data_IF_732813870032
#
_entry.id   IF_732813870032
#
_cell.length_a   1.000
_cell.length_b   1.000
_cell.length_c   1.000
_cell.angle_alpha   90.00
_cell.angle_beta   90.00
_cell.angle_gamma   90.00
#
_symmetry.space_group_name_H-M   'P 1'
#
loop_
_entity.id
_entity.type
_entity.pdbx_description
1 polymer ?
#
# COMPACT_ATOMS: atom_id res chain seq x y z
N UNK A 1 39.59 -24.70 34.81
CA UNK A 1 39.81 -23.32 34.54
C UNK A 1 38.18 -23.01 35.05
N UNK A 2 38.58 -22.75 35.71
CA UNK A 2 36.34 -22.23 36.95
C UNK A 2 36.00 -20.73 36.06
N UNK A 3 34.83 -21.08 35.36
CA UNK A 3 34.34 -20.40 34.83
C UNK A 3 33.71 -19.27 36.05
N UNK A 4 33.79 -18.06 35.84
CA UNK A 4 33.87 -16.91 36.52
C UNK A 4 32.25 -16.21 36.71
N UNK A 5 31.44 -16.98 37.81
CA UNK A 5 30.29 -16.83 37.64
C UNK A 5 29.41 -15.24 37.96
N UNK A 6 30.74 -14.21 38.31
CA UNK A 6 30.25 -12.87 38.61
C UNK A 6 29.79 -12.44 37.20
N UNK A 7 29.14 -12.39 36.25
CA UNK A 7 28.64 -11.21 35.56
C UNK A 7 27.48 -11.85 34.91
N UNK A 8 26.15 -11.12 36.09
CA UNK A 8 25.18 -11.23 35.77
C UNK A 8 24.82 -10.01 35.82
N UNK A 9 23.68 -9.55 35.24
CA UNK A 9 23.34 -7.87 34.95
C UNK A 9 22.84 -7.77 36.20
N UNK A 10 23.52 -6.37 36.43
CA UNK A 10 22.55 -5.73 37.62
C UNK A 10 20.73 -5.16 37.55
N UNK A 11 20.23 -5.77 38.50
CA UNK A 11 18.91 -5.46 38.26
C UNK A 11 18.59 -3.86 39.01
N UNK A 12 18.47 -3.34 38.01
CA UNK A 12 17.94 -1.71 38.02
C UNK A 12 16.85 -1.70 38.61
N UNK A 13 16.47 -1.23 40.08
CA UNK A 13 14.99 -0.96 40.34
C UNK A 13 14.71 0.24 39.17
N UNK A 14 13.37 -0.43 39.03
CA UNK A 14 12.31 0.40 37.68
C UNK A 14 11.73 1.98 38.53
N UNK A 15 11.99 2.86 38.05
CA UNK A 15 11.32 4.13 38.59
C UNK A 15 10.05 4.16 39.01
N UNK A 16 9.52 4.59 40.15
CA UNK A 16 8.30 4.61 40.59
C UNK A 16 7.50 4.47 39.19
N UNK A 17 6.47 3.58 38.72
CA UNK A 17 5.55 3.30 37.55
C UNK A 17 4.36 3.90 37.98
N UNK A 18 3.47 4.96 37.12
CA UNK A 18 2.19 5.07 37.02
C UNK A 18 1.24 4.22 36.14
N UNK A 19 0.23 3.98 36.72
CA UNK A 19 -0.72 3.46 35.82
C UNK A 19 -1.55 4.42 34.87
N UNK A 20 -0.80 4.14 33.45
CA UNK A 20 -1.50 5.16 32.59
C UNK A 20 -2.60 3.58 31.90
N UNK A 21 -3.83 4.31 31.61
CA UNK A 21 -4.86 4.04 30.98
C UNK A 21 -5.15 4.24 29.37
N UNK A 22 -4.85 3.35 28.38
CA UNK A 22 -5.01 3.55 27.37
C UNK A 22 -6.65 3.53 26.88
N UNK A 23 -6.79 5.11 26.21
CA UNK A 23 -7.97 4.62 25.81
C UNK A 23 -8.19 4.79 24.37
N UNK A 24 -8.75 3.27 24.17
CA UNK A 24 -8.81 3.17 22.35
C UNK A 24 -10.16 3.88 21.87
N UNK A 25 -9.80 4.38 20.66
CA UNK A 25 -11.25 4.86 20.22
C UNK A 25 -12.21 3.52 19.51
N UNK A 26 -13.28 4.02 19.83
CA UNK A 26 -14.46 2.99 19.75
C UNK A 26 -15.40 2.83 18.21
N UNK A 27 -14.76 2.88 17.44
CA UNK A 27 -15.16 2.46 16.16
C UNK A 27 -15.77 1.32 15.27
N UNK A 28 -16.64 1.06 15.61
CA UNK A 28 -17.23 0.12 15.42
C UNK A 28 -16.69 -0.96 13.46
N UNK A 29 -16.36 -1.85 13.27
CA UNK A 29 -16.53 -2.88 12.16
C UNK A 29 -17.62 -2.37 11.28
N UNK A 30 -17.25 -2.63 9.75
CA UNK A 30 -18.17 -2.12 9.07
C UNK A 30 -18.65 -3.90 8.03
N UNK A 31 -19.35 -4.27 7.10
CA UNK A 31 -19.06 -4.73 6.41
C UNK A 31 -18.28 -4.14 5.14
N UNK A 32 -17.54 -5.20 4.62
CA UNK A 32 -16.09 -4.90 3.95
C UNK A 32 -16.76 -4.55 2.34
N UNK A 33 -17.86 -5.90 2.38
CA UNK A 33 -17.90 -6.14 0.89
C UNK A 33 -19.02 -5.17 0.88
N UNK A 34 -20.07 -4.58 1.56
CA UNK A 34 -21.23 -3.78 1.01
C UNK A 34 -20.37 -1.99 1.27
N UNK A 35 -19.60 -1.78 2.17
CA UNK A 35 -18.94 -0.93 1.87
C UNK A 35 -18.04 -0.44 0.38
N UNK A 36 -17.59 -1.66 0.32
CA UNK A 36 -16.39 -1.47 -1.16
C UNK A 36 -17.50 -1.33 -2.50
N UNK A 37 -18.15 -2.29 -2.33
CA UNK A 37 -19.12 -2.39 -3.73
C UNK A 37 -19.82 -0.80 -3.29
N UNK A 38 -20.10 -0.24 -2.42
CA UNK A 38 -21.08 1.29 -2.30
C UNK A 38 -20.09 2.38 -2.85
N UNK A 39 -18.63 2.15 -2.40
CA UNK A 39 -17.84 3.61 -2.94
C UNK A 39 -17.30 3.11 -4.05
N UNK A 40 -17.00 1.54 -4.76
CA UNK A 40 -17.01 1.49 -6.11
C UNK A 40 -17.79 1.97 -6.94
N UNK A 41 -19.20 2.07 -7.23
CA UNK A 41 -20.32 2.10 -7.62
C UNK A 41 -20.26 3.81 -7.47
N UNK A 42 -20.33 3.98 -6.15
CA UNK A 42 -20.43 5.82 -6.23
C UNK A 42 -19.22 6.57 -7.03
N UNK A 43 -18.16 6.01 -7.50
CA UNK A 43 -17.10 6.69 -8.29
C UNK A 43 -17.35 6.49 -9.81
N UNK A 44 -18.06 5.69 -10.10
CA UNK A 44 -18.23 5.74 -11.75
C UNK A 44 -17.59 5.24 -12.33
N UNK A 45 -16.27 4.87 -11.61
CA UNK A 45 -14.83 4.52 -12.35
C UNK A 45 -15.39 3.43 -13.24
N UNK A 46 -16.34 1.90 -12.63
CA UNK A 46 -16.21 1.13 -13.75
C UNK A 46 -17.16 0.98 -14.88
N UNK A 47 -17.85 2.26 -15.23
CA UNK A 47 -18.56 2.67 -16.48
C UNK A 47 -17.81 3.05 -17.27
N UNK A 48 -16.10 3.64 -16.92
CA UNK A 48 -15.21 3.72 -18.02
C UNK A 48 -14.06 3.24 -18.16
N UNK A 49 -14.44 1.34 -17.61
CA UNK A 49 -13.39 0.58 -18.07
C UNK A 49 -14.12 -0.10 -19.58
N UNK A 50 -12.95 -0.55 -20.55
CA UNK A 50 -13.47 -1.15 -21.39
C UNK A 50 -13.26 -2.40 -21.40
N UNK A 51 -14.42 -3.97 -21.48
CA UNK A 51 -14.05 -4.92 -21.75
C UNK A 51 -12.09 -4.96 -22.58
N UNK A 52 -11.83 -6.63 -21.66
CA UNK A 52 -10.52 -6.71 -21.77
C UNK A 52 -9.08 -6.22 -20.92
N UNK A 53 -9.44 -4.61 -20.71
CA UNK A 53 -8.47 -3.87 -20.03
C UNK A 53 -7.51 -4.67 -18.94
N UNK A 54 -6.38 -4.40 -18.76
CA UNK A 54 -5.77 -4.99 -17.65
C UNK A 54 -5.21 -4.34 -16.57
N UNK A 55 -6.17 -4.85 -15.52
CA UNK A 55 -6.25 -3.77 -14.44
C UNK A 55 -5.19 -4.20 -13.49
N UNK A 56 -4.00 -3.27 -13.36
CA UNK A 56 -2.90 -3.69 -12.27
C UNK A 56 -3.75 -3.18 -10.51
N UNK A 57 -3.93 -4.36 -9.46
CA UNK A 57 -4.35 -3.65 -8.21
C UNK A 57 -3.09 -4.15 -7.44
N UNK A 58 -2.06 -3.20 -6.80
CA UNK A 58 -1.23 -2.91 -6.26
C UNK A 58 -1.73 -3.05 -4.85
N UNK A 59 -0.92 -3.91 -3.96
CA UNK A 59 -0.53 -4.53 -2.59
C UNK A 59 0.34 -4.40 -2.07
N UNK A 60 -0.06 -3.96 -0.72
CA UNK A 60 1.44 -3.93 0.11
C UNK A 60 1.49 -5.90 0.53
N UNK A 61 2.75 -6.17 1.74
CA UNK A 61 2.96 -7.06 2.05
C UNK A 61 2.62 -7.04 3.56
N UNK A 62 2.03 -5.94 4.26
CA UNK A 62 1.66 -5.83 5.27
C UNK A 62 0.40 -5.85 5.62
N UNK A 63 0.14 -7.15 6.57
CA UNK A 63 -1.09 -7.39 6.92
C UNK A 63 -2.54 -6.58 7.43
N UNK A 64 -3.54 -6.45 6.62
CA UNK A 64 -4.37 -5.49 7.12
C UNK A 64 -5.67 -6.46 7.21
N UNK A 65 -6.51 -6.15 7.63
CA UNK A 65 -8.12 -7.10 8.34
C UNK A 65 -8.54 -6.65 6.84
N UNK A 66 -9.44 -7.63 6.90
CA UNK A 66 -10.49 -8.45 5.73
C UNK A 66 -9.67 -8.12 4.19
N UNK A 67 -8.05 -7.77 3.75
CA UNK A 67 -7.82 -7.64 2.94
C UNK A 67 -7.73 -8.36 1.73
N UNK A 68 -7.77 -9.92 2.28
CA UNK A 68 -8.26 -10.93 1.31
C UNK A 68 -9.30 -10.62 0.52
N UNK A 69 -10.59 -10.38 1.46
CA UNK A 69 -11.86 -10.55 0.92
C UNK A 69 -12.41 -9.23 0.38
N UNK A 70 -11.24 -8.24 0.51
CA UNK A 70 -11.50 -6.98 -0.50
C UNK A 70 -10.97 -7.05 -1.60
N UNK A 71 -9.74 -7.98 -1.90
CA UNK A 71 -9.16 -8.21 -2.96
C UNK A 71 -10.29 -8.53 -4.25
N UNK A 72 -10.78 -10.01 -3.23
CA UNK A 72 -11.83 -11.04 -3.70
C UNK A 72 -13.31 -10.03 -4.66
N UNK A 73 -13.48 -9.20 -3.84
CA UNK A 73 -14.58 -8.27 -3.84
C UNK A 73 -14.38 -7.46 -5.16
N UNK A 74 -13.04 -6.25 -4.96
CA UNK A 74 -12.18 -5.62 -6.22
C UNK A 74 -12.25 -6.28 -7.29
N UNK A 75 -11.33 -7.55 -7.62
CA UNK A 75 -11.30 -8.47 -8.51
C UNK A 75 -12.68 -8.96 -9.20
N UNK A 76 -13.78 -9.56 -8.16
CA UNK A 76 -15.08 -9.65 -9.30
C UNK A 76 -15.41 -8.64 -9.73
N UNK A 77 -16.00 -7.52 -8.99
CA UNK A 77 -16.16 -6.46 -9.60
C UNK A 77 -15.41 -5.82 -10.57
N UNK A 78 -14.37 -5.84 -11.12
CA UNK A 78 -13.76 -5.37 -12.02
C UNK A 78 -13.96 -6.43 -13.07
N UNK A 79 -13.80 -8.04 -12.71
CA UNK A 79 -14.15 -9.05 -14.04
C UNK A 79 -15.67 -8.90 -13.98
N UNK A 80 -16.99 -8.45 -13.80
CA UNK A 80 -17.92 -8.31 -13.55
C UNK A 80 -18.50 -7.65 -14.57
N UNK A 81 -17.24 -5.98 -15.23
CA UNK A 81 -17.34 -5.30 -16.22
C UNK A 81 -16.52 -5.52 -17.28
N UNK A 82 -15.59 -7.37 -17.36
CA UNK A 82 -15.28 -7.20 -18.18
C UNK A 82 -13.96 -7.14 -18.36
N UNK A 83 -13.34 -7.03 -17.62
CA UNK A 83 -11.62 -6.30 -17.34
C UNK A 83 -10.68 -7.53 -16.67
N UNK A 84 -9.73 -7.32 -17.16
CA UNK A 84 -8.93 -8.48 -16.88
C UNK A 84 -7.84 -8.20 -15.58
N UNK A 85 -8.00 -8.47 -14.45
CA UNK A 85 -7.32 -7.48 -13.31
C UNK A 85 -6.03 -8.55 -12.80
N UNK A 86 -5.18 -8.06 -12.32
CA UNK A 86 -3.98 -8.77 -11.28
C UNK A 86 -2.96 -8.19 -10.49
N UNK A 87 -2.85 -8.82 -9.99
CA UNK A 87 -2.24 -8.14 -8.77
C UNK A 87 -0.79 -8.10 -8.34
N UNK A 88 -0.15 -6.59 -8.58
CA UNK A 88 1.23 -6.40 -8.46
C UNK A 88 1.33 -6.52 -7.11
N UNK A 89 2.91 -6.55 -6.26
CA UNK A 89 3.66 -6.37 -5.09
C UNK A 89 3.81 -4.82 -5.39
N UNK A 90 3.21 -3.87 -4.15
CA UNK A 90 3.84 -2.65 -3.81
C UNK A 90 4.59 -2.34 -2.66
N UNK A 91 5.47 -3.41 -2.33
CA UNK A 91 6.48 -3.86 -1.27
C UNK A 91 7.23 -2.38 -0.86
N UNK A 92 7.15 -1.41 0.16
CA UNK A 92 7.18 -0.34 0.51
C UNK A 92 8.75 -0.74 1.34
N UNK A 93 10.29 -0.23 1.20
CA UNK A 93 10.72 0.45 1.69
C UNK A 93 11.37 -0.06 2.88
N UNK A 94 12.55 -0.99 2.35
CA UNK A 94 13.53 -1.31 3.90
C UNK A 94 14.33 -2.92 2.90
N UNK A 95 13.36 -3.55 2.37
CA UNK A 95 13.87 -5.00 2.71
C UNK A 95 14.14 -4.90 1.04
N UNK A 96 15.18 -5.49 0.51
CA UNK A 96 15.49 -5.93 -1.44
C UNK A 96 15.42 -7.15 -1.33
N UNK A 97 13.84 -7.23 -1.38
CA UNK A 97 13.61 -8.48 -1.78
C UNK A 97 13.75 -8.76 -3.59
N UNK A 98 14.02 -10.37 -3.89
CA UNK A 98 13.91 -10.90 -4.71
C UNK A 98 12.50 -10.70 -5.33
N UNK A 99 12.29 -11.13 -6.52
CA UNK A 99 10.57 -10.94 -7.40
C UNK A 99 10.24 -12.40 -6.37
N UNK A 100 10.91 -13.52 -6.34
CA UNK A 100 10.12 -14.97 -5.53
C UNK A 100 10.20 -14.42 -3.77
N UNK A 101 10.88 -13.53 -3.33
CA UNK A 101 10.74 -13.54 -1.72
C UNK A 101 9.24 -12.23 -1.76
N UNK A 102 9.39 -11.40 -2.56
CA UNK A 102 7.83 -10.33 -2.63
C UNK A 102 6.73 -11.20 -3.33
N UNK A 103 6.62 -12.54 -4.09
CA UNK A 103 5.54 -13.63 -3.77
C UNK A 103 4.97 -14.13 -2.71
N UNK A 104 6.31 -14.49 -2.20
CA UNK A 104 6.25 -15.16 -0.83
C UNK A 104 5.68 -15.03 0.60
N UNK A 105 6.22 -13.36 0.50
CA UNK A 105 5.92 -12.24 1.23
C UNK A 105 3.93 -11.65 1.30
N UNK A 106 3.47 -11.77 -0.10
CA UNK A 106 1.99 -11.97 -0.55
C UNK A 106 1.44 -13.22 -0.02
N UNK A 107 1.97 -14.45 -0.24
CA UNK A 107 1.40 -16.06 -0.04
C UNK A 107 1.21 -15.95 1.32
N UNK A 108 1.93 -15.07 1.88
CA UNK A 108 1.81 -15.21 3.69
C UNK A 108 1.10 -13.96 4.27
N UNK A 109 0.55 -13.90 3.69
CA UNK A 109 -0.55 -12.81 4.15
C UNK A 109 -1.77 -13.61 3.80
N UNK A 110 -2.03 -14.39 2.94
CA UNK A 110 -3.25 -15.41 2.33
C UNK A 110 -3.51 -14.49 1.19
N UNK A 111 -2.70 -13.94 0.20
CA UNK A 111 -2.86 -13.41 -1.05
C UNK A 111 -1.93 -14.49 -1.94
N UNK A 112 -2.41 -15.60 -2.48
CA UNK A 112 -2.01 -16.29 -4.07
C UNK A 112 -3.08 -16.47 -4.66
N UNK A 113 -3.06 -16.93 -6.10
CA UNK A 113 -3.76 -16.56 -7.15
C UNK A 113 -5.21 -17.18 -6.91
N UNK A 114 -4.93 -18.53 -5.97
CA UNK A 114 -6.09 -19.46 -5.66
C UNK A 114 -7.31 -18.89 -5.17
N UNK A 115 -6.49 -17.95 -3.94
CA UNK A 115 -7.57 -17.33 -3.00
C UNK A 115 -8.30 -16.05 -3.55
N UNK A 116 -7.80 -15.48 -4.71
CA UNK A 116 -7.96 -13.71 -4.75
C UNK A 116 -8.78 -14.38 -6.14
N UNK A 117 -8.37 -15.15 -6.96
CA UNK A 117 -8.69 -15.66 -8.22
C UNK A 117 -8.19 -14.57 -9.07
N UNK A 118 -7.25 -13.98 -9.13
CA UNK A 118 -6.02 -13.33 -10.18
C UNK A 118 -4.69 -13.59 -9.92
N UNK A 119 -4.54 -13.63 -11.07
CA UNK A 119 -2.39 -13.90 -11.33
C UNK A 119 -1.90 -13.02 -10.75
N UNK A 120 -1.02 -13.40 -9.84
CA UNK A 120 -0.04 -12.46 -9.30
C UNK A 120 1.25 -11.81 -9.93
N UNK A 121 1.69 -11.13 -10.68
CA UNK A 121 2.58 -10.16 -11.88
C UNK A 121 3.65 -10.01 -10.51
N UNK A 122 4.88 -10.49 -11.07
CA UNK A 122 6.07 -9.83 -10.01
C UNK A 122 7.25 -9.55 -10.61
N UNK A 123 7.51 -8.71 -10.51
CA UNK A 123 8.63 -8.13 -11.12
C UNK A 123 9.72 -7.27 -10.82
N UNK A 124 11.36 -7.20 -10.45
CA UNK A 124 11.86 -5.77 -10.08
C UNK A 124 12.28 -4.83 -10.74
N UNK A 125 12.03 -5.14 -12.06
CA UNK A 125 12.19 -4.15 -12.80
C UNK A 125 11.48 -3.02 -13.11
N UNK A 126 11.71 -1.87 -13.27
CA UNK A 126 11.08 -0.68 -12.76
C UNK A 126 11.11 0.23 -14.75
N UNK A 127 10.19 1.10 -14.82
CA UNK A 127 10.43 2.14 -15.58
C UNK A 127 10.70 3.27 -15.25
N UNK A 128 11.60 3.86 -15.89
CA UNK A 128 11.71 5.53 -15.84
C UNK A 128 10.24 6.17 -17.00
N UNK A 129 9.67 6.78 -16.37
CA UNK A 129 8.83 7.49 -16.65
C UNK A 129 8.94 8.77 -17.17
N UNK A 130 9.51 9.88 -16.52
CA UNK A 130 10.03 10.98 -16.40
C UNK A 130 10.71 11.75 -15.08
N UNK A 131 10.65 12.53 -15.02
CA UNK A 131 11.51 13.35 -13.78
C UNK A 131 10.18 14.38 -13.18
N UNK A 132 10.21 14.80 -11.43
CA UNK A 132 9.33 15.45 -11.57
C UNK A 132 9.91 17.18 -11.51
N UNK A 133 9.29 18.28 -11.22
CA UNK A 133 10.00 19.83 -11.67
C UNK A 133 11.17 20.41 -11.15
N UNK A 134 11.48 19.37 -10.14
CA UNK A 134 12.01 19.52 -8.87
C UNK A 134 13.44 18.31 -9.50
N UNK A 135 13.52 18.10 -10.44
CA UNK A 135 14.84 17.18 -11.05
C UNK A 135 14.57 15.37 -10.57
N UNK A 136 13.74 15.24 -9.89
CA UNK A 136 13.45 13.57 -9.48
C UNK A 136 13.13 13.00 -10.47
N UNK A 137 13.49 11.48 -10.24
CA UNK A 137 13.56 10.63 -11.05
C UNK A 137 12.66 10.02 -10.62
N UNK A 138 11.52 9.71 -11.90
CA UNK A 138 10.25 8.82 -11.31
C UNK A 138 10.37 7.30 -11.79
N UNK A 139 10.19 6.35 -10.97
CA UNK A 139 10.35 5.12 -11.67
C UNK A 139 8.66 4.25 -10.90
N UNK A 140 8.08 3.42 -11.81
CA UNK A 140 7.22 2.85 -11.14
C UNK A 140 7.48 1.24 -12.07
N UNK A 141 6.63 0.19 -11.43
CA UNK A 141 6.93 -1.00 -11.53
C UNK A 141 6.25 -1.32 -12.99
N UNK A 142 6.82 -2.04 -14.07
CA UNK A 142 6.84 -2.21 -15.21
C UNK A 142 5.55 -2.67 -15.42
N UNK A 143 4.86 -3.78 -14.78
CA UNK A 143 3.64 -4.66 -15.17
C UNK A 143 2.56 -3.22 -14.67
N UNK A 144 2.74 -2.54 -13.62
CA UNK A 144 1.49 -1.47 -13.74
C UNK A 144 1.52 -0.49 -14.72
N UNK A 145 2.83 0.01 -15.09
CA UNK A 145 2.61 1.06 -16.43
C UNK A 145 2.50 0.70 -17.62
N UNK A 146 2.80 -0.92 -17.69
CA UNK A 146 2.46 -1.82 -19.06
C UNK A 146 0.79 -1.79 -18.81
N UNK A 147 0.03 -1.48 -17.68
CA UNK A 147 -1.44 -2.12 -17.72
C UNK A 147 -2.34 -0.98 -18.25
N UNK A 148 -3.07 -1.01 -18.71
CA UNK A 148 -4.36 -0.02 -18.85
C UNK A 148 -5.22 0.79 -17.68
N UNK A 149 -5.01 0.01 -16.44
CA UNK A 149 -5.47 0.80 -15.48
C UNK A 149 -4.59 0.51 -14.49
N UNK A 150 -4.68 1.36 -13.08
CA UNK A 150 -3.46 0.88 -11.93
C UNK A 150 -4.75 1.59 -10.87
N UNK A 151 -5.11 0.62 -9.38
CA UNK A 151 -5.59 0.20 -8.37
C UNK A 151 -4.65 -0.08 -7.38
N UNK A 152 -4.40 1.44 -6.18
CA UNK A 152 -3.94 0.48 -5.54
C UNK A 152 -4.39 0.66 -3.96
N UNK A 153 -4.18 -0.73 -3.19
CA UNK A 153 -4.86 -0.95 -1.73
C UNK A 153 -4.23 -0.58 -1.19
N UNK A 154 -4.23 0.16 0.04
CA UNK A 154 -3.15 0.46 1.23
C UNK A 154 -4.22 1.03 2.31
N UNK A 155 -3.31 0.46 3.60
CA UNK A 155 -3.98 0.54 5.24
C UNK A 155 -3.47 1.91 5.33
N UNK A 156 -4.45 2.94 5.81
CA UNK A 156 -3.82 4.19 6.97
C UNK A 156 -3.37 3.49 7.90
N UNK A 157 -2.43 3.82 8.20
CA UNK A 157 -1.24 3.58 9.83
C UNK A 157 -1.53 4.73 10.15
N UNK A 158 -1.74 5.32 11.54
CA UNK A 158 -0.99 6.57 12.45
C UNK A 158 0.70 6.31 12.06
N UNK A 159 1.22 7.28 11.48
CA UNK A 159 2.95 7.45 11.20
C UNK A 159 2.60 8.51 12.14
N UNK A 160 3.50 9.00 13.13
CA UNK A 160 3.83 9.98 14.02
C UNK A 160 4.61 11.08 13.51
N UNK A 161 4.40 11.32 11.81
CA UNK A 161 5.36 11.82 11.10
C UNK A 161 4.86 12.48 9.64
N UNK A 162 3.44 12.18 8.97
CA UNK A 162 2.39 12.69 8.63
C UNK A 162 1.35 13.03 9.12
N UNK A 163 0.68 14.15 8.54
CA UNK A 163 -0.53 14.80 8.47
C UNK A 163 -1.40 13.09 8.57
N UNK A 164 -2.80 13.24 9.14
CA UNK A 164 -3.59 12.13 9.47
C UNK A 164 -4.31 12.34 8.51
N UNK A 165 -3.82 12.26 6.69
CA UNK A 165 -4.46 12.08 5.60
C UNK A 165 -4.37 10.60 5.24
N UNK A 166 -5.43 9.82 4.99
CA UNK A 166 -5.17 8.61 3.74
C UNK A 166 -4.24 8.84 2.39
N UNK A 167 -4.34 9.77 2.26
CA UNK A 167 -3.23 10.71 0.99
C UNK A 167 -1.81 10.31 1.61
N UNK A 168 -1.04 10.26 2.47
CA UNK A 168 0.33 9.85 2.86
C UNK A 168 0.39 8.40 2.42
N UNK A 169 -0.24 7.16 2.76
CA UNK A 169 -0.11 6.00 2.82
C UNK A 169 -0.24 5.59 1.36
N UNK A 170 -1.56 6.09 0.37
CA UNK A 170 -1.80 5.80 -0.41
C UNK A 170 -0.07 6.21 -1.55
N UNK A 171 0.10 7.70 -1.38
CA UNK A 171 1.57 8.43 -1.83
C UNK A 171 2.64 7.87 -1.79
N UNK A 172 2.87 7.13 -0.22
CA UNK A 172 4.21 6.08 -0.25
C UNK A 172 4.03 4.84 -1.22
N UNK A 173 2.70 4.10 -1.11
CA UNK A 173 2.69 2.86 -1.95
C UNK A 173 2.52 3.48 -3.35
N UNK A 174 2.23 4.50 -3.93
CA UNK A 174 2.51 4.87 -5.52
C UNK A 174 3.88 5.00 -5.94
N UNK A 175 4.71 5.78 -5.24
CA UNK A 175 6.01 6.73 -5.04
C UNK A 175 6.85 5.24 -4.70
N UNK A 176 7.10 4.37 -3.55
CA UNK A 176 7.84 3.87 -2.86
C UNK A 176 7.32 2.45 -3.15
N UNK A 177 6.36 1.95 -3.27
CA UNK A 177 5.56 0.55 -3.10
C UNK A 177 5.81 0.28 -4.78
N UNK A 178 5.40 1.15 -5.72
CA UNK A 178 5.08 0.70 -6.86
C UNK A 178 6.50 0.91 -7.67
N UNK A 179 7.64 2.34 -7.23
CA UNK A 179 9.18 2.05 -7.59
C UNK A 179 10.07 1.83 -7.39
N UNK A 180 9.69 0.76 -6.13
CA UNK A 180 10.43 -0.30 -5.75
C UNK A 180 11.35 0.22 -5.37
N UNK A 181 12.59 -0.92 -5.25
CA UNK A 181 14.15 -0.12 -5.18
C UNK A 181 14.67 0.86 -5.43
N UNK A 182 14.60 1.13 -6.51
CA UNK A 182 14.53 2.26 -7.13
C UNK A 182 14.17 3.47 -6.88
N UNK A 183 13.00 3.56 -6.60
CA UNK A 183 12.30 4.83 -5.80
C UNK A 183 13.23 5.12 -4.38
N UNK A 184 13.23 3.79 -3.25
CA UNK A 184 13.61 3.80 -1.78
C UNK A 184 15.08 4.22 -2.44
N UNK A 185 15.88 4.18 -3.05
CA UNK A 185 17.56 4.35 -3.71
C UNK A 185 17.08 5.96 -4.24
N UNK A 186 16.16 6.42 -4.86
CA UNK A 186 16.37 7.82 -5.32
C UNK A 186 15.77 8.71 -4.19
N UNK A 187 14.93 8.35 -3.07
CA UNK A 187 13.97 8.77 -1.99
C UNK A 187 15.57 9.30 -1.06
N UNK A 188 16.32 8.32 -0.57
CA UNK A 188 17.22 8.71 0.13
C UNK A 188 18.65 9.30 -0.74
N UNK A 189 18.49 9.25 -1.54
CA UNK A 189 19.89 10.30 -2.16
C UNK A 189 19.55 12.02 -1.87
N UNK A 190 18.36 12.49 -1.94
CA UNK A 190 17.43 13.71 -1.26
C UNK A 190 17.89 13.98 -0.07
N UNK A 191 18.14 12.84 0.86
CA UNK A 191 18.00 13.61 2.13
C UNK A 191 17.38 13.40 2.98
N UNK A 192 17.08 13.02 4.31
CA UNK A 192 15.73 12.59 5.50
C UNK A 192 14.82 13.55 5.24
N UNK A 193 15.19 15.30 5.10
CA UNK A 193 14.23 16.17 5.42
C UNK A 193 13.11 16.38 4.41
N UNK A 194 13.44 15.98 3.47
CA UNK A 194 12.30 16.39 2.36
C UNK A 194 11.48 15.00 1.42
N UNK A 195 11.63 13.75 2.48
CA UNK A 195 11.27 12.69 2.17
C UNK A 195 9.96 12.83 1.65
N UNK A 196 8.63 13.25 2.66
CA UNK A 196 7.56 13.58 2.47
C UNK A 196 7.13 14.33 1.32
N UNK A 197 8.03 15.81 1.09
CA UNK A 197 7.31 16.15 0.33
C UNK A 197 7.32 15.58 -1.21
N UNK A 198 8.76 15.03 -1.19
CA UNK A 198 9.29 14.30 -1.90
C UNK A 198 8.49 12.79 -3.01
N UNK A 199 7.91 12.20 -2.06
CA UNK A 199 7.27 11.07 -1.96
C UNK A 199 5.61 11.72 -2.51
N UNK A 200 5.66 12.86 -1.85
CA UNK A 200 3.95 13.22 -2.11
C UNK A 200 4.16 14.05 -3.81
N UNK A 201 5.44 14.44 -4.32
CA UNK A 201 5.40 15.08 -5.72
C UNK A 201 5.29 13.97 -6.84
N UNK A 202 6.74 12.96 -6.23
CA UNK A 202 6.61 11.85 -7.28
C UNK A 202 5.13 11.29 -7.29
N UNK A 203 4.19 10.75 -6.31
CA UNK A 203 3.05 10.04 -6.86
C UNK A 203 1.98 10.88 -7.45
N UNK A 204 1.89 12.36 -7.28
CA UNK A 204 1.51 13.43 -8.05
C UNK A 204 1.96 13.04 -9.66
N UNK A 205 2.75 12.87 -9.42
CA UNK A 205 3.89 12.46 -11.17
C UNK A 205 3.28 11.54 -11.99
N UNK A 206 3.19 10.35 -10.71
CA UNK A 206 3.29 9.06 -11.17
C UNK A 206 1.30 9.05 -11.68
N UNK A 207 0.57 9.39 -10.86
CA UNK A 207 -1.13 9.42 -10.91
C UNK A 207 -1.12 10.69 -12.20
N UNK A 208 -0.62 11.44 -12.68
CA UNK A 208 -0.26 12.41 -14.14
C UNK A 208 0.05 11.94 -15.15
N UNK A 209 0.96 10.69 -15.13
CA UNK A 209 1.69 10.24 -15.86
C UNK A 209 1.11 8.43 -16.71
N UNK A 210 0.01 8.46 -15.37
CA UNK A 210 0.04 7.28 -15.72
C UNK A 210 -1.75 6.71 -15.79
N UNK A 211 -2.77 5.42 -15.92
CA UNK A 211 -3.34 5.64 -16.07
C UNK A 211 -4.36 5.32 -14.51
N UNK A 212 -4.01 5.85 -13.74
CA UNK A 212 -4.63 5.79 -12.61
C UNK A 212 -5.84 5.86 -11.94
N UNK A 213 -6.54 5.10 -11.73
CA UNK A 213 -8.11 4.66 -11.65
C UNK A 213 -8.24 5.11 -10.04
N UNK A 214 -7.74 4.77 -9.34
CA UNK A 214 -8.10 5.18 -8.08
C UNK A 214 -7.50 4.50 -7.02
N UNK A 215 -7.03 4.86 -5.28
CA UNK A 215 -6.17 4.02 -3.95
C UNK A 215 -7.98 3.50 -3.92
N UNK A 216 -7.68 2.53 -3.09
CA UNK A 216 -8.17 2.18 -1.87
C UNK A 216 -7.62 2.34 -0.42
N UNK A 217 -7.95 3.61 0.38
CA UNK A 217 -7.62 3.69 1.65
C UNK A 217 -8.61 2.84 2.68
N UNK A 218 -8.22 2.54 3.68
CA UNK A 218 -8.37 1.50 4.81
C UNK A 218 -8.07 1.76 6.18
N UNK A 219 -9.09 2.31 6.43
CA UNK A 219 -8.85 2.37 8.06
C UNK A 219 -9.52 1.30 9.17
N UNK A 220 -8.19 1.04 10.20
CA UNK A 220 -8.37 -0.11 11.25
C UNK A 220 -8.94 0.86 12.29
N UNK A 221 -9.42 0.20 13.29
CA UNK A 221 -9.20 0.30 14.89
C UNK A 221 -8.21 -0.06 15.22
N UNK A 222 -8.02 0.19 16.94
CA UNK A 222 -6.95 -0.91 17.50
C UNK A 222 -7.00 -1.97 17.96
N UNK A 223 -8.20 -2.81 17.36
CA UNK A 223 -8.39 -4.04 17.22
C UNK A 223 -8.01 -4.24 16.38
N UNK A 224 -7.98 -4.07 15.34
CA UNK A 224 -7.47 -4.55 14.03
C UNK A 224 -8.71 -4.98 13.18
N UNK A 225 -9.72 -3.88 13.41
CA UNK A 225 -11.20 -4.04 12.29
C UNK A 225 -11.25 -3.09 11.58
N UNK A 226 -11.71 -3.58 10.43
CA UNK A 226 -11.81 -2.22 9.12
C UNK A 226 -13.14 -1.46 9.72
N UNK A 227 -12.90 -0.27 10.19
CA UNK A 227 -13.78 0.78 10.40
C UNK A 227 -14.43 1.63 9.12
N UNK A 228 -13.19 2.07 7.79
CA UNK A 228 -14.21 2.62 6.99
C UNK A 228 -13.37 2.36 5.54
N UNK A 229 -13.78 2.29 4.48
CA UNK A 229 -13.62 2.30 3.24
C UNK A 229 -13.50 3.12 2.51
N UNK A 230 -12.23 4.36 2.01
CA UNK A 230 -12.47 4.95 1.00
C UNK A 230 -11.88 5.23 -0.27
N UNK A 231 -12.81 5.22 -1.48
CA UNK A 231 -11.97 5.34 -2.84
C UNK A 231 -10.68 6.73 -3.07
N UNK A 232 -10.25 7.00 -3.34
CA UNK A 232 -9.57 7.81 -3.93
C UNK A 232 -8.93 8.48 -4.95
N UNK A 233 -9.90 9.20 -5.91
CA UNK A 233 -9.63 9.37 -7.85
C UNK A 233 -7.93 9.77 -7.57
N UNK A 234 -7.41 10.04 -8.66
CA UNK A 234 -6.47 11.37 -9.22
C UNK A 234 -6.68 12.55 -8.89
N UNK A 235 -7.50 13.37 -8.59
CA UNK A 235 -8.44 14.49 -8.02
C UNK A 235 -8.05 14.98 -6.31
N UNK A 236 -8.21 13.43 -5.82
CA UNK A 236 -8.48 13.35 -4.47
C UNK A 236 -7.00 13.50 -4.00
N UNK A 237 -5.89 12.79 -4.74
CA UNK A 237 -4.53 12.89 -4.60
C UNK A 237 -3.66 14.25 -4.87
N UNK A 238 -4.06 15.05 -5.34
CA UNK A 238 -3.60 16.59 -6.06
C UNK A 238 -3.39 17.52 -4.66
#
# INVERSE_FOLDING_TARGET
>A
MSANKNNLPRIIALPPLFKGKQLRGNKHSVDVRAELIVEIDALEVLMKIIPRQKIAVAVANQGMSNLVEMLKVLIARLRSVGAEPFIVPAISGGQRLSADEQRHALEAIGITERAIGAPIYVTMETILIGETPQGIPVFIDRYAYEADGIIVVNRRKLHGGFSNDYKSGLMRMITIGLGKQSSVSMCRSYGSTQITENIAEVAKFIVKATNFLFGVAVSENPYQETTNIKLVTSQGLS
#
